data_IF_738819031103
#
_entry.id   IF_738819031103
#
_cell.length_a   1.000
_cell.length_b   1.000
_cell.length_c   1.000
_cell.angle_alpha   90.00
_cell.angle_beta   90.00
_cell.angle_gamma   90.00
#
_symmetry.space_group_name_H-M   'P 1'
#
loop_
_entity.id
_entity.type
_entity.pdbx_description
1 polymer ?
#
# COMPACT_ATOMS: atom_id res chain seq x y z
N UNK A 1 42.97 29.28 -44.28
CA UNK A 1 42.66 29.00 -43.12
C UNK A 1 41.02 29.93 -42.75
N UNK A 2 40.26 28.87 -42.64
CA UNK A 2 38.92 28.74 -42.22
C UNK A 2 37.85 27.99 -42.38
N UNK A 3 37.70 27.19 -41.41
CA UNK A 3 36.41 26.53 -40.92
C UNK A 3 36.44 25.94 -39.73
N UNK A 4 36.46 25.73 -38.55
CA UNK A 4 35.03 25.29 -37.96
C UNK A 4 33.87 25.99 -37.10
N UNK A 5 33.42 26.19 -37.31
CA UNK A 5 32.23 27.26 -37.50
C UNK A 5 30.83 26.54 -37.20
N UNK A 6 30.62 25.55 -38.28
CA UNK A 6 29.57 25.58 -38.70
C UNK A 6 28.64 23.72 -38.03
N UNK A 7 30.09 23.24 -37.26
CA UNK A 7 29.52 21.94 -36.35
C UNK A 7 29.01 22.15 -35.21
N UNK A 8 29.08 23.29 -34.32
CA UNK A 8 29.22 23.53 -33.05
C UNK A 8 27.32 24.23 -32.99
N UNK A 9 27.11 24.74 -34.14
CA UNK A 9 25.35 24.90 -34.21
C UNK A 9 24.58 23.88 -33.89
N UNK A 10 24.65 22.71 -34.51
CA UNK A 10 23.67 21.45 -34.55
C UNK A 10 23.08 20.59 -33.09
N UNK A 11 24.20 21.07 -32.35
CA UNK A 11 24.18 19.79 -31.29
C UNK A 11 23.15 20.44 -30.12
N UNK A 12 23.18 21.60 -30.05
CA UNK A 12 21.92 22.68 -28.95
C UNK A 12 20.90 22.33 -29.44
N UNK A 13 19.96 21.71 -30.56
CA UNK A 13 18.51 21.16 -30.80
C UNK A 13 17.78 20.09 -30.42
N UNK A 14 18.92 19.06 -29.53
CA UNK A 14 18.69 18.12 -29.19
C UNK A 14 18.03 17.62 -27.90
N UNK A 15 18.04 18.73 -27.26
CA UNK A 15 18.02 18.77 -25.55
C UNK A 15 16.60 18.79 -24.85
N UNK A 16 15.70 19.24 -25.95
CA UNK A 16 14.53 20.06 -25.52
C UNK A 16 12.88 19.32 -25.33
N UNK A 17 13.37 17.68 -25.51
CA UNK A 17 11.69 17.19 -25.54
C UNK A 17 11.59 15.84 -24.46
N UNK A 18 12.71 15.76 -23.63
CA UNK A 18 12.36 14.84 -22.13
C UNK A 18 11.53 15.86 -21.33
N UNK A 19 10.33 16.27 -21.45
CA UNK A 19 9.53 16.48 -20.10
C UNK A 19 9.23 15.25 -19.70
N UNK A 20 9.63 14.99 -18.25
CA UNK A 20 9.03 14.01 -17.43
C UNK A 20 8.10 14.61 -16.95
N UNK A 21 6.84 13.77 -17.47
CA UNK A 21 5.63 13.38 -17.27
C UNK A 21 4.76 13.62 -15.81
N UNK A 22 4.85 14.61 -15.47
CA UNK A 22 4.34 14.94 -14.06
C UNK A 22 3.43 13.82 -13.31
N UNK A 23 3.74 13.47 -12.44
CA UNK A 23 2.76 11.97 -11.94
C UNK A 23 1.38 12.67 -12.08
N UNK A 24 0.73 11.91 -12.75
CA UNK A 24 -0.86 12.49 -12.39
C UNK A 24 -0.97 12.17 -11.09
N UNK A 25 -1.16 13.08 -10.40
CA UNK A 25 -1.26 13.46 -8.83
C UNK A 25 -2.98 12.86 -8.87
N UNK A 26 -3.37 11.53 -8.43
CA UNK A 26 -4.50 10.84 -8.64
C UNK A 26 -5.53 11.24 -7.29
N UNK A 27 -5.23 12.26 -6.60
CA UNK A 27 -5.68 13.03 -5.05
C UNK A 27 -7.43 13.00 -6.06
N UNK A 28 -7.82 12.97 -6.91
CA UNK A 28 -9.50 12.73 -7.07
C UNK A 28 -10.03 11.67 -6.48
N UNK A 29 -10.07 10.87 -6.18
CA UNK A 29 -10.57 9.27 -5.60
C UNK A 29 -10.60 9.85 -3.99
N UNK A 30 -9.38 10.69 -3.53
CA UNK A 30 -9.32 10.54 -1.89
C UNK A 30 -10.24 10.92 -0.91
N UNK A 31 -11.48 11.79 -1.44
CA UNK A 31 -12.14 11.94 -0.56
C UNK A 31 -13.28 11.14 -0.36
N UNK A 32 -13.52 10.12 -1.62
CA UNK A 32 -14.24 9.24 -1.61
C UNK A 32 -13.90 8.00 -0.83
N UNK A 33 -12.69 7.54 -0.92
CA UNK A 33 -11.95 6.84 -0.29
C UNK A 33 -11.80 7.31 1.56
N UNK A 34 -12.13 8.18 1.58
CA UNK A 34 -11.65 9.02 3.03
C UNK A 34 -13.35 8.81 3.90
N UNK A 35 -14.40 8.80 2.59
CA UNK A 35 -15.84 8.09 3.24
C UNK A 35 -15.93 7.01 3.57
N UNK A 36 -15.01 6.21 2.96
CA UNK A 36 -15.41 4.65 3.30
C UNK A 36 -14.22 4.30 4.33
N UNK A 37 -13.69 5.30 4.62
CA UNK A 37 -12.53 4.96 6.06
C UNK A 37 -13.66 3.94 7.11
N UNK A 38 -14.33 4.51 8.00
CA UNK A 38 -15.37 4.00 9.21
C UNK A 38 -16.07 2.59 8.43
N UNK A 39 -15.82 1.84 7.40
CA UNK A 39 -16.51 1.31 6.69
C UNK A 39 -14.84 0.18 7.01
N UNK A 40 -14.18 0.33 6.08
CA UNK A 40 -12.54 -0.16 6.37
C UNK A 40 -11.79 -0.11 7.64
N UNK A 41 -12.38 0.60 8.55
CA UNK A 41 -11.49 0.48 10.35
C UNK A 41 -12.37 -0.62 10.74
N UNK A 42 -13.78 -0.65 10.38
CA UNK A 42 -14.69 -1.76 11.58
C UNK A 42 -14.43 -2.99 10.70
N UNK A 43 -14.26 -3.35 9.57
CA UNK A 43 -13.53 -4.42 8.70
C UNK A 43 -11.96 -5.02 9.37
N UNK A 44 -11.29 -4.23 9.01
CA UNK A 44 -10.12 -4.33 9.90
C UNK A 44 -10.10 -5.06 11.33
N UNK A 45 -10.68 -4.40 12.29
CA UNK A 45 -11.11 -4.53 13.25
C UNK A 45 -11.27 -6.26 13.63
N UNK A 46 -12.55 -6.28 13.10
CA UNK A 46 -12.84 -7.70 12.40
C UNK A 46 -12.03 -8.62 11.92
N UNK A 47 -11.31 -8.41 10.81
CA UNK A 47 -10.73 -9.61 10.37
C UNK A 47 -9.44 -9.05 11.57
N UNK A 48 -8.78 -8.65 12.26
CA UNK A 48 -7.43 -8.50 13.58
C UNK A 48 -8.29 -9.03 14.96
N UNK A 49 -9.83 -8.92 14.97
CA UNK A 49 -10.09 -10.12 15.86
C UNK A 49 -10.37 -11.49 15.80
N UNK A 50 -10.81 -11.92 14.64
CA UNK A 50 -10.62 -13.48 14.19
C UNK A 50 -9.70 -13.92 13.91
N UNK A 51 -8.71 -13.07 13.56
CA UNK A 51 -6.92 -13.54 13.29
C UNK A 51 -6.27 -14.07 14.80
N UNK A 52 -6.55 -12.86 15.61
CA UNK A 52 -5.55 -13.11 16.72
C UNK A 52 -5.97 -13.90 18.19
N UNK A 53 -7.97 -13.73 17.89
CA UNK A 53 -8.70 -14.97 18.63
C UNK A 53 -8.24 -16.26 18.52
N UNK A 54 -8.11 -16.83 17.22
CA UNK A 54 -8.16 -17.75 17.07
C UNK A 54 -9.71 -18.78 17.13
N UNK A 55 -10.76 -18.15 17.20
CA UNK A 55 -12.19 -18.74 18.08
C UNK A 55 -12.36 -18.48 19.34
N UNK A 56 -11.67 -18.21 19.96
CA UNK A 56 -11.87 -17.81 21.48
C UNK A 56 -12.26 -17.08 21.81
N UNK A 57 -13.74 -16.75 22.19
CA UNK A 57 -14.63 -15.50 22.66
C UNK A 57 -14.14 -14.82 23.14
N UNK A 58 -13.51 -15.41 24.81
CA UNK A 58 -12.36 -14.46 25.85
C UNK A 58 -12.08 -13.51 25.03
N UNK A 59 -11.09 -13.98 24.48
CA UNK A 59 -10.12 -13.22 23.71
C UNK A 59 -10.62 -12.05 22.17
N UNK A 60 -11.76 -12.43 21.75
CA UNK A 60 -12.71 -11.86 20.89
C UNK A 60 -12.77 -10.73 21.69
N UNK A 61 -13.83 -10.47 22.86
CA UNK A 61 -14.10 -9.59 23.79
C UNK A 61 -12.91 -8.47 23.82
N UNK A 62 -11.67 -9.32 24.61
CA UNK A 62 -10.24 -8.71 25.33
C UNK A 62 -9.57 -7.86 23.92
N UNK A 63 -9.50 -8.06 22.16
CA UNK A 63 -9.01 -7.57 21.44
C UNK A 63 -9.95 -6.58 20.77
N UNK A 64 -11.27 -6.55 21.05
CA UNK A 64 -12.05 -5.30 20.43
C UNK A 64 -11.19 -4.17 20.50
N UNK A 65 -10.97 -3.81 21.62
CA UNK A 65 -10.47 -1.95 21.50
C UNK A 65 -9.00 -2.07 20.69
N UNK A 66 -8.13 -3.14 21.03
CA UNK A 66 -7.13 -3.12 20.32
C UNK A 66 -6.77 -3.53 19.00
N UNK A 67 -7.57 -4.05 18.78
CA UNK A 67 -7.54 -4.26 16.85
C UNK A 67 -8.43 -3.15 16.55
N UNK A 68 -9.92 -2.25 17.02
CA UNK A 68 -9.96 -0.79 16.82
C UNK A 68 -8.86 0.35 16.66
N UNK A 69 -8.09 0.39 17.59
CA UNK A 69 -6.95 0.96 17.53
C UNK A 69 -6.08 0.95 16.70
N UNK A 70 -5.99 -0.35 16.32
CA UNK A 70 -4.66 -1.11 15.06
C UNK A 70 -5.41 -0.13 13.95
N UNK A 71 -6.87 -0.73 13.59
CA UNK A 71 -7.59 -0.12 12.63
C UNK A 71 -7.42 1.06 12.14
N UNK A 72 -7.38 2.18 13.05
CA UNK A 72 -7.10 3.88 12.56
C UNK A 72 -6.20 3.67 12.02
N UNK A 73 -4.65 3.58 11.99
CA UNK A 73 -3.62 4.13 11.69
C UNK A 73 -3.28 3.16 10.13
N UNK A 74 -3.61 2.09 10.32
CA UNK A 74 -3.87 1.06 8.97
C UNK A 74 -4.81 1.45 7.95
N UNK A 75 -6.34 1.79 8.58
CA UNK A 75 -6.77 2.32 7.25
C UNK A 75 -6.47 4.13 6.40
N UNK A 76 -5.83 4.27 7.37
CA UNK A 76 -5.43 5.88 6.82
C UNK A 76 -4.15 5.28 6.10
N UNK A 77 -2.94 4.65 6.47
CA UNK A 77 -1.97 4.39 5.39
C UNK A 77 -2.98 3.68 4.23
N UNK A 78 -3.44 3.05 4.64
CA UNK A 78 -4.16 2.20 2.87
C UNK A 78 -4.64 3.35 2.31
N UNK A 79 -5.86 3.93 2.56
CA UNK A 79 -6.14 5.18 1.75
C UNK A 79 -4.95 6.32 1.20
N UNK A 80 -4.14 6.53 1.94
CA UNK A 80 -2.85 7.11 1.54
C UNK A 80 -2.05 6.79 0.52
N UNK A 81 -1.83 5.32 0.90
CA UNK A 81 -0.98 4.98 -0.53
C UNK A 81 -1.69 4.39 -1.32
N UNK A 82 -2.96 4.12 -1.59
CA UNK A 82 -3.57 4.26 -2.78
C UNK A 82 -4.18 5.50 -3.43
N UNK A 83 -3.67 6.30 -3.08
CA UNK A 83 -4.11 7.71 -3.54
C UNK A 83 -2.60 8.21 -3.89
N UNK A 84 -1.41 8.15 -3.24
CA UNK A 84 -0.06 8.39 -3.77
C UNK A 84 0.23 7.65 -4.86
N UNK A 85 0.01 6.08 -5.04
CA UNK A 85 0.68 5.33 -5.77
C UNK A 85 -0.35 5.16 -6.97
N UNK A 86 -1.21 6.25 -7.35
CA UNK A 86 -2.05 6.61 -8.42
C UNK A 86 -2.76 4.84 -8.46
N UNK A 87 -2.87 4.47 -7.95
CA UNK A 87 -3.55 2.88 -8.12
C UNK A 87 -4.99 2.63 -7.72
N UNK A 88 -5.86 3.79 -7.07
CA UNK A 88 -7.34 4.12 -6.90
C UNK A 88 -7.87 3.57 -8.01
N UNK A 89 -7.75 3.97 -8.99
CA UNK A 89 -8.92 2.92 -9.93
C UNK A 89 -8.94 1.69 -10.28
N UNK A 90 -7.90 1.07 -10.08
CA UNK A 90 -7.52 -0.40 -9.93
C UNK A 90 -8.39 -0.76 -8.64
N UNK A 91 -7.55 -0.68 -7.47
CA UNK A 91 -8.67 -0.65 -6.17
C UNK A 91 -10.06 -0.88 -6.39
N UNK A 92 -10.50 0.36 -6.96
CA UNK A 92 -11.48 0.36 -6.71
C UNK A 92 -12.02 -0.71 -8.06
N UNK A 93 -11.89 -0.91 -9.18
CA UNK A 93 -12.44 -2.25 -10.34
C UNK A 93 -11.87 -3.42 -9.17
N UNK A 94 -11.14 -4.11 -8.92
CA UNK A 94 -11.10 -5.23 -8.06
C UNK A 94 -12.01 -5.04 -6.67
N UNK A 95 -12.12 -4.23 -6.28
CA UNK A 95 -13.29 -4.51 -5.56
C UNK A 95 -14.43 -4.23 -5.53
N UNK A 96 -15.52 -3.43 -6.91
CA UNK A 96 -16.48 -4.04 -7.48
C UNK A 96 -16.41 -5.55 -8.25
N UNK A 97 -15.20 -5.68 -8.25
CA UNK A 97 -15.33 -7.30 -9.34
C UNK A 97 -15.21 -8.07 -7.89
N UNK A 98 -15.49 -8.02 -6.65
CA UNK A 98 -14.98 -8.79 -5.77
C UNK A 98 -13.82 -9.55 -5.49
N UNK A 99 -12.61 -8.70 -6.14
CA UNK A 99 -11.57 -9.40 -6.18
C UNK A 99 -10.76 -8.92 -5.56
N UNK A 100 -9.57 -9.63 -4.77
CA UNK A 100 -8.10 -9.19 -4.11
C UNK A 100 -6.96 -8.75 -5.50
N UNK A 101 -6.50 -8.26 -6.34
CA UNK A 101 -5.30 -8.08 -6.94
C UNK A 101 -4.48 -7.37 -6.94
N UNK A 102 -3.64 -7.54 -7.92
CA UNK A 102 -2.28 -6.71 -7.70
C UNK A 102 -2.19 -4.89 -7.02
N UNK A 103 -3.06 -4.47 -7.86
CA UNK A 103 -3.05 -2.94 -7.35
C UNK A 103 -3.39 -2.38 -5.49
N UNK A 104 -4.15 -3.84 -5.08
CA UNK A 104 -4.47 -4.08 -3.44
C UNK A 104 -2.94 -4.59 -3.17
N UNK A 105 -2.88 -5.11 -3.66
CA UNK A 105 -1.44 -5.82 -3.22
C UNK A 105 -0.33 -5.11 -2.71
N UNK A 106 0.01 -4.70 -3.63
CA UNK A 106 0.70 -3.48 -3.55
C UNK A 106 0.85 -2.35 -2.54
N UNK A 107 -0.63 -1.52 -2.80
CA UNK A 107 -1.01 -0.72 -2.11
C UNK A 107 -1.03 -1.26 -0.25
N UNK A 108 -1.11 -2.91 -0.25
CA UNK A 108 -1.06 -3.24 1.44
C UNK A 108 0.35 -3.33 1.52
N UNK A 109 1.29 -4.22 0.84
CA UNK A 109 2.70 -4.65 1.21
C UNK A 109 3.61 -2.73 1.11
N UNK A 110 3.41 -1.76 0.50
CA UNK A 110 3.56 -0.44 1.09
C UNK A 110 3.09 0.03 2.13
N UNK A 111 2.24 0.02 2.27
CA UNK A 111 1.46 0.35 3.95
C UNK A 111 2.07 -0.57 5.25
N UNK A 112 2.22 -1.77 4.59
CA UNK A 112 3.27 -2.35 5.92
C UNK A 112 4.64 -2.31 5.81
N UNK A 113 5.25 -1.74 5.58
CA UNK A 113 6.25 -1.34 4.68
C UNK A 113 6.44 -0.09 5.52
N UNK A 114 5.45 0.75 4.95
CA UNK A 114 5.29 2.15 5.93
C UNK A 114 4.98 2.42 7.70
N UNK A 115 4.12 1.10 7.92
CA UNK A 115 3.97 1.07 8.95
C UNK A 115 4.65 0.29 9.99
N UNK A 116 6.39 -0.22 9.54
CA UNK A 116 6.95 -1.07 10.22
C UNK A 116 8.37 -0.10 9.88
N UNK A 117 8.03 1.15 9.15
CA UNK A 117 9.41 2.09 9.47
C UNK A 117 10.19 1.87 8.15
N UNK A 118 10.28 0.64 7.06
CA UNK A 118 10.99 0.54 5.68
C UNK A 118 10.62 1.13 5.08
N UNK A 119 11.51 1.24 4.03
CA UNK A 119 11.26 1.70 2.84
C UNK A 119 10.13 1.65 1.91
N UNK A 120 9.48 2.55 1.30
CA UNK A 120 7.98 1.71 0.77
C UNK A 120 8.30 0.76 -0.42
N UNK A 121 9.17 0.41 -0.87
CA UNK A 121 9.50 -0.64 -1.93
C UNK A 121 9.88 -1.91 -1.55
N UNK A 122 10.48 -1.48 -0.42
CA UNK A 122 11.27 -2.95 0.18
C UNK A 122 10.23 -4.50 0.13
N UNK A 123 9.07 -4.24 0.44
CA UNK A 123 8.09 -5.56 -0.05
C UNK A 123 7.56 -6.05 -1.73
N UNK A 124 8.02 -4.81 -2.60
CA UNK A 124 7.60 -5.11 -3.85
C UNK A 124 7.61 -6.85 -4.61
N UNK A 125 9.29 -7.12 -4.05
CA UNK A 125 9.14 -8.49 -4.82
C UNK A 125 9.19 -9.60 -3.61
N UNK A 126 8.44 -9.30 -2.61
CA UNK A 126 7.75 -10.55 -1.69
C UNK A 126 5.86 -10.37 -2.03
N UNK A 127 5.86 -11.41 -2.20
CA UNK A 127 4.15 -11.77 -2.49
C UNK A 127 3.66 -11.72 -0.84
N UNK A 128 2.77 -10.75 -0.85
CA UNK A 128 1.84 -10.80 0.69
C UNK A 128 1.61 -12.12 1.43
N UNK A 129 1.25 -13.41 0.30
CA UNK A 129 1.13 -14.85 1.25
C UNK A 129 2.32 -15.37 1.41
N UNK A 130 3.35 -15.17 0.90
CA UNK A 130 4.66 -15.37 1.55
C UNK A 130 5.26 -14.61 2.62
N UNK A 131 4.83 -13.51 2.81
CA UNK A 131 5.13 -12.55 4.11
C UNK A 131 4.48 -13.08 5.39
N UNK A 132 2.85 -13.50 5.09
CA UNK A 132 1.90 -13.37 5.73
C UNK A 132 2.28 -15.50 6.49
N UNK A 133 2.83 -16.15 5.84
CA UNK A 133 3.86 -17.49 6.44
C UNK A 133 5.09 -16.78 7.34
N UNK A 134 6.09 -16.41 6.77
CA UNK A 134 7.26 -16.01 7.50
C UNK A 134 6.68 -15.10 8.51
N UNK A 135 5.52 -14.37 8.60
CA UNK A 135 5.17 -13.87 10.24
C UNK A 135 4.57 -14.76 10.93
N UNK A 136 3.90 -15.65 10.10
CA UNK A 136 2.97 -16.94 11.18
C UNK A 136 3.78 -18.08 11.47
N UNK A 137 4.96 -18.21 11.26
CA UNK A 137 6.15 -19.19 11.45
C UNK A 137 6.86 -18.36 12.58
N UNK A 138 7.32 -17.33 12.99
CA UNK A 138 7.90 -16.96 14.19
C UNK A 138 6.68 -17.12 15.39
N UNK A 139 5.37 -17.25 15.35
CA UNK A 139 4.78 -17.48 16.27
C UNK A 139 4.90 -18.85 16.88
N UNK A 140 5.10 -19.97 16.12
CA UNK A 140 5.09 -21.27 16.31
C UNK A 140 6.28 -21.27 17.08
N UNK A 141 7.77 -20.52 17.38
CA UNK A 141 8.46 -20.97 17.70
C UNK A 141 8.90 -20.39 19.44
N UNK A 142 8.08 -19.02 19.36
CA UNK A 142 8.38 -18.92 20.72
C UNK A 142 6.86 -19.45 21.89
N UNK A 143 6.47 -20.60 21.35
CA UNK A 143 5.58 -21.31 22.30
C UNK A 143 6.16 -22.54 22.52
N UNK A 144 7.61 -23.48 22.83
CA UNK A 144 7.69 -24.44 23.52
C UNK A 144 8.24 -23.90 24.76
N UNK A 145 7.82 -24.39 25.71
CA UNK A 145 8.90 -24.59 27.24
C UNK A 145 9.97 -24.91 27.13
#
# INVERSE_FOLDING_TARGET
MAKPLRILMLLTAAAALVVPAAPARAGLLRPVLMLLRPQLENQLTRVCVETVSAGRADLEKSLQDPCRKLAVPTSKCLIEETDNSGRGLGVLTEMVSGRFGDDSEEVVKRCLARMFGLPTDSLRDMPLRELGRRFGSYRLQEVTP
#
